data_IF_006875623187
#
_entry.id   IF_006875623187
#
_cell.length_a   1.000
_cell.length_b   1.000
_cell.length_c   1.000
_cell.angle_alpha   90.00
_cell.angle_beta   90.00
_cell.angle_gamma   90.00
#
_symmetry.space_group_name_H-M   'P 1'
#
loop_
_entity.id
_entity.type
_entity.pdbx_description
1 polymer ?
#
# COMPACT_ATOMS: atom_id res chain seq x y z
N UNK A 1 -17.49 1.81 2.62
CA UNK A 1 -16.73 2.62 2.78
C UNK A 1 -15.50 3.26 2.68
N UNK A 2 -14.64 4.16 2.28
CA UNK A 2 -13.39 4.00 2.01
C UNK A 2 -12.40 5.00 3.05
N UNK A 3 -11.49 4.01 3.69
CA UNK A 3 -10.94 5.14 4.85
C UNK A 3 -9.36 5.14 4.18
N UNK A 4 -9.28 6.79 4.52
CA UNK A 4 -7.30 6.97 3.96
C UNK A 4 -6.59 6.06 4.86
N UNK A 5 -5.84 5.69 4.79
CA UNK A 5 -4.64 5.66 5.06
C UNK A 5 -3.37 6.08 4.59
N UNK A 6 -2.29 5.92 5.57
CA UNK A 6 -0.84 6.52 5.14
C UNK A 6 -0.13 5.49 5.16
N UNK A 7 1.11 5.29 4.22
CA UNK A 7 2.07 4.55 4.70
C UNK A 7 3.27 4.81 5.85
N UNK A 8 2.77 3.60 6.62
CA UNK A 8 4.16 3.91 7.99
C UNK A 8 5.40 3.37 7.83
N UNK A 9 5.59 2.86 7.13
CA UNK A 9 6.64 2.32 6.70
C UNK A 9 6.81 0.92 5.95
N UNK A 10 8.06 0.33 5.55
CA UNK A 10 8.41 -0.78 5.36
C UNK A 10 9.07 -1.96 6.28
N UNK A 11 8.37 -3.05 6.22
CA UNK A 11 9.23 -3.90 7.25
C UNK A 11 9.35 -5.47 6.54
N UNK A 12 10.62 -5.92 6.95
CA UNK A 12 10.88 -7.71 6.29
C UNK A 12 9.93 -8.68 7.33
N UNK A 13 9.59 -9.48 6.63
CA UNK A 13 9.04 -10.68 7.32
C UNK A 13 10.01 -11.70 7.74
N UNK A 14 10.54 -11.93 9.21
CA UNK A 14 11.49 -12.61 9.59
C UNK A 14 11.13 -14.07 9.45
N UNK A 15 9.91 -14.57 8.53
CA UNK A 15 10.24 -15.90 8.62
C UNK A 15 10.21 -16.25 6.90
N UNK A 16 9.72 -15.41 6.17
CA UNK A 16 9.69 -15.14 4.58
C UNK A 16 10.82 -14.60 3.68
N UNK A 17 11.38 -13.74 4.92
CA UNK A 17 12.10 -12.31 4.07
C UNK A 17 11.24 -11.53 3.42
N UNK A 18 9.98 -11.71 2.75
CA UNK A 18 9.41 -10.58 2.04
C UNK A 18 9.20 -9.24 2.84
N UNK A 19 9.25 -8.50 1.79
CA UNK A 19 8.81 -7.08 2.27
C UNK A 19 7.24 -6.95 2.43
N UNK A 20 7.01 -5.68 3.83
CA UNK A 20 5.63 -5.63 4.09
C UNK A 20 5.54 -4.37 3.88
N UNK A 21 4.42 -4.11 3.59
CA UNK A 21 4.08 -2.30 3.23
C UNK A 21 3.19 -1.93 4.55
N UNK A 22 3.65 -1.72 5.66
CA UNK A 22 2.05 -0.94 6.49
C UNK A 22 1.74 0.11 6.38
N UNK A 23 0.59 -0.22 6.21
CA UNK A 23 -0.49 1.19 5.90
C UNK A 23 -1.55 1.21 7.16
N UNK A 24 -1.50 2.69 7.64
CA UNK A 24 -2.23 3.11 8.59
C UNK A 24 -3.44 4.31 8.80
N UNK A 25 -4.34 4.28 8.91
CA UNK A 25 -5.51 5.37 8.93
C UNK A 25 -5.13 6.40 9.88
N UNK A 26 -5.43 7.46 9.89
CA UNK A 26 -5.47 9.11 10.66
C UNK A 26 -5.54 8.93 11.96
N UNK A 27 -6.14 8.11 12.31
CA UNK A 27 -6.45 8.04 13.65
C UNK A 27 -5.41 6.99 14.58
N UNK A 28 -4.61 6.30 13.70
CA UNK A 28 -3.27 5.23 14.39
C UNK A 28 -4.37 4.80 14.85
N UNK A 29 -5.50 4.24 14.73
CA UNK A 29 -6.44 2.72 15.51
C UNK A 29 -5.98 1.42 15.10
N UNK A 30 -6.09 1.70 13.61
CA UNK A 30 -6.17 0.44 12.31
C UNK A 30 -4.63 0.35 11.58
N UNK A 31 -4.02 -0.66 11.52
CA UNK A 31 -3.15 -1.09 10.68
C UNK A 31 -2.94 -2.04 10.03
N UNK A 32 -2.87 -2.08 8.47
CA UNK A 32 -3.63 -3.37 7.45
C UNK A 32 -1.28 -3.50 6.71
N UNK A 33 -1.32 -4.62 7.16
CA UNK A 33 0.05 -4.88 6.85
C UNK A 33 -0.21 -5.82 4.86
N UNK A 34 0.48 -5.29 3.87
CA UNK A 34 0.84 -6.30 2.46
C UNK A 34 1.51 -6.78 2.46
N UNK A 35 1.97 -8.04 2.10
CA UNK A 35 3.21 -8.21 1.60
C UNK A 35 3.46 -8.02 0.20
N UNK A 36 4.49 -7.91 0.04
CA UNK A 36 4.69 -7.03 -2.10
C UNK A 36 5.94 -7.92 -1.99
N UNK A 37 6.00 -7.84 -3.51
CA UNK A 37 7.44 -8.03 -3.85
C UNK A 37 8.88 -7.14 -3.79
N UNK A 38 9.96 -7.71 -3.70
CA UNK A 38 11.59 -7.19 -3.42
C UNK A 38 11.60 -5.88 -4.63
N UNK A 39 11.24 -5.96 -5.91
CA UNK A 39 11.00 -5.29 -6.51
C UNK A 39 10.03 -3.87 -6.53
N UNK A 40 8.63 -3.69 -6.09
CA UNK A 40 7.95 -3.37 -6.15
C UNK A 40 8.03 -2.52 -4.27
N UNK A 41 8.61 -3.47 -3.30
CA UNK A 41 8.84 -2.54 -2.15
C UNK A 41 9.95 -1.47 -2.23
N UNK A 42 11.01 -2.09 -3.68
CA UNK A 42 12.24 -0.76 -3.69
C UNK A 42 11.89 0.35 -4.25
N UNK A 43 10.64 0.37 -5.30
CA UNK A 43 10.08 1.57 -5.74
C UNK A 43 9.61 2.16 -4.62
N UNK A 44 8.99 1.66 -3.56
CA UNK A 44 7.86 2.38 -2.83
C UNK A 44 9.05 2.70 -1.39
N UNK A 45 10.10 2.38 -1.21
CA UNK A 45 11.20 2.42 -0.18
C UNK A 45 12.01 3.83 -0.95
N UNK A 46 11.76 3.95 -2.12
CA UNK A 46 12.44 5.34 -3.12
C UNK A 46 12.13 6.68 -2.77
N UNK A 47 10.73 6.22 -3.16
CA UNK A 47 9.56 7.13 -2.98
C UNK A 47 9.52 7.83 -0.97
N UNK A 48 10.02 7.05 0.03
CA UNK A 48 9.53 6.86 1.32
C UNK A 48 10.89 7.78 1.81
N UNK A 49 12.11 7.62 1.14
CA UNK A 49 13.59 7.87 1.60
C UNK A 49 14.13 9.01 0.26
N UNK A 50 12.66 9.60 -0.02
CA UNK A 50 12.99 10.73 -1.35
C UNK A 50 14.37 10.75 -1.82
N UNK A 51 14.64 9.54 -2.20
CA UNK A 51 16.17 9.11 -3.29
C UNK A 51 15.50 9.42 -4.92
N UNK A 52 16.05 10.04 -5.83
CA UNK A 52 16.15 10.26 -6.90
C UNK A 52 17.06 9.22 -7.51
N UNK A 53 16.35 8.99 -8.95
CA UNK A 53 17.03 8.40 -9.66
C UNK A 53 17.72 8.91 -11.01
N UNK A 54 19.04 8.15 -11.74
CA UNK A 54 19.97 9.41 -12.40
C UNK A 54 18.43 9.14 -13.68
N UNK A 55 17.90 8.06 -13.95
CA UNK A 55 16.77 7.75 -15.13
C UNK A 55 15.25 7.43 -14.54
N UNK A 56 14.08 7.76 -15.29
CA UNK A 56 12.82 7.21 -14.57
C UNK A 56 13.37 5.73 -14.30
N UNK A 57 11.99 5.57 -13.48
CA UNK A 57 12.09 3.78 -13.04
C UNK A 57 10.38 3.68 -13.43
N UNK A 58 10.45 2.46 -13.53
CA UNK A 58 9.03 1.69 -14.37
C UNK A 58 7.65 2.69 -13.56
N UNK A 59 7.84 2.92 -12.25
CA UNK A 59 6.85 3.82 -12.02
C UNK A 59 6.52 5.58 -11.78
N UNK A 60 8.07 5.39 -12.21
CA UNK A 60 8.13 7.19 -12.24
C UNK A 60 7.67 7.32 -14.30
N UNK A 61 7.97 6.63 -14.54
CA UNK A 61 7.93 6.34 -16.08
C UNK A 61 6.20 5.98 -16.16
N UNK A 62 5.68 5.53 -15.64
CA UNK A 62 3.75 5.71 -15.25
C UNK A 62 3.27 6.79 -15.24
N UNK A 63 4.05 7.33 -13.99
CA UNK A 63 3.56 9.11 -13.56
C UNK A 63 3.80 9.66 -15.16
N UNK A 64 5.08 9.91 -15.35
CA UNK A 64 5.67 10.80 -16.50
C UNK A 64 4.19 10.72 -17.66
N UNK A 65 4.09 9.06 -17.93
CA UNK A 65 2.91 8.70 -19.13
C UNK A 65 1.48 9.69 -18.83
N UNK A 66 0.74 9.59 -17.49
CA UNK A 66 -0.20 9.79 -16.85
C UNK A 66 -0.07 11.18 -16.90
N UNK A 67 0.88 11.40 -16.95
CA UNK A 67 1.14 13.66 -16.93
C UNK A 67 1.04 14.08 -18.07
N UNK A 68 1.62 13.12 -19.01
CA UNK A 68 2.08 13.91 -20.74
C UNK A 68 0.72 13.61 -21.16
N UNK A 69 -0.20 12.35 -21.05
CA UNK A 69 -1.52 12.48 -21.39
C UNK A 69 -2.57 13.39 -21.51
N UNK A 70 -2.35 14.22 -20.60
CA UNK A 70 -2.62 15.36 -19.82
C UNK A 70 -3.88 14.79 -18.44
N UNK A 71 -3.98 13.31 -18.26
CA UNK A 71 -4.45 12.93 -17.11
C UNK A 71 -4.37 13.16 -15.10
N UNK A 72 -4.94 13.04 -14.69
CA UNK A 72 -4.51 12.89 -12.92
C UNK A 72 -4.60 11.93 -12.51
N UNK A 73 -3.93 11.19 -11.53
CA UNK A 73 -4.50 10.32 -10.61
C UNK A 73 -5.23 11.09 -9.71
N UNK A 74 -6.41 10.47 -9.10
CA UNK A 74 -7.10 10.86 -7.84
C UNK A 74 -7.08 10.93 -6.82
N UNK A 75 -7.08 9.46 -6.52
CA UNK A 75 -6.82 8.36 -5.50
C UNK A 75 -6.46 7.09 -6.01
N UNK A 76 -5.98 6.29 -5.25
CA UNK A 76 -5.85 4.59 -5.12
C UNK A 76 -6.53 4.23 -3.99
N UNK A 77 -6.84 3.05 -4.82
CA UNK A 77 -8.02 2.80 -3.32
C UNK A 77 -7.95 1.06 -3.58
N UNK A 78 -7.63 0.07 -2.28
CA UNK A 78 -7.30 -1.12 -2.25
C UNK A 78 -8.69 -1.69 -1.78
N UNK A 79 -9.17 -1.96 -2.83
CA UNK A 79 -10.52 -2.58 -2.57
C UNK A 79 -11.10 -3.98 -2.53
N UNK A 80 -10.49 -4.42 -2.41
CA UNK A 80 -11.05 -5.79 -2.40
C UNK A 80 -9.50 -7.18 -1.84
N UNK A 81 -10.23 -7.93 -1.06
CA UNK A 81 -9.81 -9.12 -1.06
C UNK A 81 -10.16 -10.45 -0.92
N UNK A 82 -9.75 -11.10 -1.99
CA UNK A 82 -10.35 -12.36 -2.38
C UNK A 82 -8.86 -13.64 -2.54
N UNK A 83 -9.19 -14.97 -1.87
CA UNK A 83 -8.54 -15.76 -1.63
C UNK A 83 -7.13 -14.84 -1.57
N UNK A 84 -7.13 -14.56 -0.29
CA UNK A 84 -5.74 -13.99 0.54
C UNK A 84 -4.80 -13.24 -0.80
N UNK A 85 -5.49 -12.69 -2.00
CA UNK A 85 -5.07 -11.72 -2.95
C UNK A 85 -5.78 -10.21 -2.52
N UNK A 86 -4.77 -9.25 -2.32
CA UNK A 86 -5.39 -7.83 -2.06
C UNK A 86 -6.07 -6.93 -4.38
N UNK A 87 -6.59 -7.07 -3.87
CA UNK A 87 -7.15 -5.91 -5.56
C UNK A 87 -7.20 -4.98 -4.93
N UNK A 88 -6.68 -3.78 -6.06
CA UNK A 88 -6.95 -2.23 -5.67
C UNK A 88 -7.17 -1.82 -7.21
N UNK A 89 -7.58 -0.06 -7.26
CA UNK A 89 -7.90 0.66 -8.17
C UNK A 89 -7.26 1.87 -8.00
N UNK A 90 -6.49 2.18 -9.30
CA UNK A 90 -6.48 3.54 -9.71
C UNK A 90 -7.05 4.35 -10.38
N UNK A 91 -7.77 5.62 -9.68
CA UNK A 91 -8.46 6.52 -9.83
C UNK A 91 -8.09 7.79 -10.76
N UNK A 92 -7.92 8.17 -12.22
CA UNK A 92 -7.37 8.85 -13.19
C UNK A 92 -9.09 9.79 -13.67
N UNK A 93 -8.69 11.39 -13.55
CA UNK A 93 -9.31 11.88 -14.28
C UNK A 93 -8.51 12.18 -15.59
N UNK A 94 -9.59 11.81 -16.49
CA UNK A 94 -9.31 12.08 -18.08
C UNK A 94 -10.04 13.03 -18.88
N UNK A 95 -9.92 14.33 -19.37
CA UNK A 95 -10.91 15.45 -19.92
C UNK A 95 -12.31 15.21 -19.25
N UNK A 96 -12.17 15.11 -17.80
CA UNK A 96 -13.66 15.47 -16.90
C UNK A 96 -14.00 14.35 -16.52
N UNK A 97 -13.47 13.18 -17.31
CA UNK A 97 -14.04 11.69 -16.87
C UNK A 97 -13.22 11.07 -16.13
N UNK A 98 -13.74 10.19 -15.24
CA UNK A 98 -13.29 9.60 -14.22
C UNK A 98 -12.82 8.02 -14.76
N UNK A 99 -11.75 7.56 -15.09
CA UNK A 99 -11.35 6.20 -14.61
C UNK A 99 -10.98 5.45 -13.82
N UNK A 100 -11.36 4.24 -13.55
CA UNK A 100 -10.91 3.12 -12.72
C UNK A 100 -10.10 2.10 -13.46
N UNK A 101 -8.74 1.84 -13.23
CA UNK A 101 -8.19 0.76 -13.44
C UNK A 101 -7.60 0.12 -12.60
N UNK A 102 -7.69 -1.27 -12.81
CA UNK A 102 -7.18 -2.24 -11.98
C UNK A 102 -5.94 -2.25 -11.83
N UNK A 103 -5.01 -2.81 -10.71
CA UNK A 103 -3.61 -2.70 -10.36
C UNK A 103 -3.29 -3.39 -9.62
N UNK A 104 -1.90 -3.99 -9.18
CA UNK A 104 -1.87 -4.66 -7.65
C UNK A 104 -1.55 -3.18 -6.71
N UNK A 105 -1.79 -3.98 -5.51
CA UNK A 105 -2.09 -2.93 -4.46
C UNK A 105 -0.60 -1.81 -4.28
N UNK A 106 0.82 -2.65 -4.30
CA UNK A 106 1.97 -2.43 -4.58
C UNK A 106 2.41 -1.73 -5.65
N UNK A 107 2.09 -1.64 -6.65
CA UNK A 107 1.72 -0.51 -8.07
C UNK A 107 0.97 0.67 -7.52
N UNK A 108 -0.09 0.41 -7.10
CA UNK A 108 -1.14 1.93 -6.82
C UNK A 108 -0.41 2.51 -5.97
N UNK A 109 0.08 1.79 -4.68
CA UNK A 109 0.66 2.55 -3.99
C UNK A 109 2.12 3.39 -4.46
N UNK A 110 2.85 2.51 -5.40
CA UNK A 110 4.00 3.29 -5.47
C UNK A 110 3.80 4.64 -6.43
N UNK A 111 2.84 4.19 -7.17
CA UNK A 111 2.18 5.64 -8.21
C UNK A 111 1.77 6.62 -7.13
N UNK A 112 0.62 6.08 -6.02
CA UNK A 112 0.51 7.23 -5.53
C UNK A 112 1.32 7.80 -4.75
N UNK A 113 2.50 7.42 -4.46
CA UNK A 113 3.44 8.00 -3.39
C UNK A 113 4.47 9.29 -4.78
N UNK A 114 4.38 9.14 -6.00
CA UNK A 114 5.12 9.47 -6.79
C UNK A 114 3.83 10.93 -7.26
N UNK A 115 2.72 10.71 -7.54
CA UNK A 115 1.67 11.51 -7.70
C UNK A 115 1.06 12.35 -6.35
N UNK A 116 1.58 12.06 -5.18
CA UNK A 116 0.92 12.63 -4.15
C UNK A 116 -0.21 12.60 -3.79
N UNK A 117 -1.01 11.34 -4.88
CA UNK A 117 -1.99 11.14 -4.59
C UNK A 117 -2.64 10.15 -3.12
N UNK A 118 -3.82 10.57 -2.26
CA UNK A 118 -4.10 9.81 -1.35
C UNK A 118 -4.51 8.43 -1.26
N UNK A 119 -4.04 7.42 -0.45
CA UNK A 119 -4.52 6.09 -0.80
C UNK A 119 -5.49 5.66 0.20
N UNK A 120 -6.82 4.95 0.06
CA UNK A 120 -7.25 4.56 0.82
C UNK A 120 -7.74 2.87 0.77
N UNK A 121 -8.33 2.32 1.82
CA UNK A 121 -8.87 1.20 1.76
C UNK A 121 -10.35 1.13 2.21
N UNK A 122 -10.74 0.10 1.73
CA UNK A 122 -12.30 -0.24 1.62
C UNK A 122 -12.50 -0.72 3.24
N UNK A 123 -13.34 -0.58 4.08
CA UNK A 123 -13.76 -0.96 5.29
C UNK A 123 -13.93 -2.11 5.39
N UNK A 124 -14.17 -2.97 4.08
CA UNK A 124 -14.51 -4.44 4.61
C UNK A 124 -13.31 -5.47 4.21
N UNK A 125 -12.53 -4.62 3.35
CA UNK A 125 -10.53 -5.44 3.25
C UNK A 125 -10.64 -5.20 4.76
N UNK A 126 -10.65 -4.36 5.18
CA UNK A 126 -9.88 -4.11 6.85
C UNK A 126 -10.33 -4.93 7.67
N UNK A 127 -11.78 -5.32 7.40
CA UNK A 127 -12.34 -6.35 8.41
C UNK A 127 -12.08 -7.87 8.22
N UNK A 128 -11.60 -8.12 7.03
CA UNK A 128 -11.33 -9.13 6.51
C UNK A 128 -9.96 -9.36 6.40
N UNK A 129 -9.12 -8.66 6.73
CA UNK A 129 -7.55 -8.56 6.65
C UNK A 129 -7.54 -8.88 8.11
N UNK A 130 -5.95 -9.34 8.50
CA UNK A 130 -5.66 -9.62 10.05
C UNK A 130 -5.18 -7.96 10.58
N UNK A 131 -6.13 -7.52 11.08
CA UNK A 131 -5.48 -5.93 10.96
C UNK A 131 -5.17 -5.78 12.74
N UNK A 132 -3.86 -4.84 12.78
CA UNK A 132 -3.76 -4.58 14.98
C UNK A 132 -4.51 -3.46 15.01
N UNK A 133 -5.08 -3.05 16.19
CA UNK A 133 -5.61 -2.19 16.81
C UNK A 133 -4.66 -1.41 17.29
N UNK A 134 -4.35 -0.02 17.17
CA UNK A 134 -3.24 0.42 18.26
C UNK A 134 -4.39 1.33 18.74
N UNK A 135 -4.57 1.15 20.19
CA UNK A 135 -5.49 1.89 21.21
C UNK A 135 -4.34 3.26 22.15
N UNK A 136 -3.38 2.70 22.40
CA UNK A 136 -2.15 3.85 23.12
C UNK A 136 -0.99 3.90 22.08
N UNK A 137 -0.50 5.37 22.08
CA UNK A 137 0.92 5.64 21.85
C UNK A 137 1.98 5.10 22.14
N UNK A 138 2.14 4.05 22.85
CA UNK A 138 3.28 3.65 23.61
C UNK A 138 3.57 2.36 22.87
N UNK A 139 4.79 2.68 21.63
CA UNK A 139 5.36 1.52 21.08
C UNK A 139 4.44 0.76 19.84
N UNK A 140 4.23 1.23 18.89
CA UNK A 140 3.48 0.70 18.02
C UNK A 140 4.62 -0.03 17.11
N UNK A 141 6.07 -0.13 17.42
CA UNK A 141 6.57 -0.90 16.78
C UNK A 141 6.87 -2.21 17.14
N UNK A 142 6.85 -2.21 18.47
CA UNK A 142 6.60 -3.28 19.77
C UNK A 142 5.63 -4.66 19.51
N UNK A 143 4.15 -3.61 19.62
CA UNK A 143 3.34 -3.98 18.85
C UNK A 143 3.14 -4.96 17.96
N UNK A 144 3.37 -4.04 16.78
CA UNK A 144 3.51 -5.13 15.24
C UNK A 144 4.20 -5.30 15.57
N UNK A 145 5.39 -5.74 15.92
CA UNK A 145 6.45 -7.31 16.63
C UNK A 145 5.67 -8.08 17.11
N UNK A 146 5.22 -8.12 18.17
CA UNK A 146 4.30 -9.50 18.67
C UNK A 146 3.35 -9.09 18.27
N UNK A 147 2.86 -8.91 17.67
CA UNK A 147 1.42 -9.45 16.13
C UNK A 147 2.23 -9.93 15.63
N UNK A 148 3.18 -9.71 14.70
CA UNK A 148 4.24 -10.40 13.72
C UNK A 148 4.56 -12.16 14.29
N UNK A 149 4.90 -11.93 15.31
CA UNK A 149 5.32 -13.06 16.01
C UNK A 149 4.42 -14.17 16.83
N UNK A 150 2.87 -13.37 16.99
CA UNK A 150 1.44 -13.83 17.49
C UNK A 150 1.18 -14.78 15.83
N UNK A 151 1.34 -14.47 14.49
CA UNK A 151 0.85 -15.22 13.61
C UNK A 151 1.30 -16.74 13.37
N UNK A 152 0.65 -17.35 13.21
CA UNK A 152 0.61 -18.99 12.42
C UNK A 152 1.67 -18.61 11.27
N UNK A 153 2.63 -19.39 11.29
CA UNK A 153 3.48 -19.64 10.26
C UNK A 153 2.89 -19.78 9.17
N UNK A 154 2.10 -20.35 8.85
CA UNK A 154 0.71 -20.80 7.79
C UNK A 154 -0.48 -19.39 7.19
N UNK A 155 -0.08 -18.72 8.21
CA UNK A 155 -0.91 -17.17 8.17
C UNK A 155 -0.02 -16.48 7.17
N UNK A 156 1.40 -16.46 7.31
CA UNK A 156 2.70 -15.65 6.72
C UNK A 156 2.30 -15.69 5.19
N UNK A 157 2.06 -14.34 4.50
CA UNK A 157 2.15 -14.36 3.35
C UNK A 157 1.32 -15.11 2.33
N UNK A 158 0.11 -14.81 3.32
CA UNK A 158 -1.02 -14.92 2.83
C UNK A 158 -1.58 -14.28 1.96
N UNK A 159 -1.57 -12.66 2.44
CA UNK A 159 -2.34 -11.62 1.86
C UNK A 159 -0.65 -11.23 0.60
N UNK A 160 -1.45 -11.85 -0.67
CA UNK A 160 -0.49 -11.78 -1.72
C UNK A 160 -1.23 -11.01 -2.63
N UNK A 161 -0.07 -9.93 -3.45
CA UNK A 161 -0.81 -9.26 -4.63
C UNK A 161 -0.60 -9.78 -5.87
#
# INVERSE_FOLDING_TARGET
>A
MQIEMTIKGLMVDPITNMPIVILRDKEGQRVLPIWVGIFEANAIALQIENISTPRPMTHDLLRNVIHDLKAAVQKVVVCDLQENTFYALIYLSLNGDTLAIDARPSDAIALALRTRAPIFVEDTVIDHAKTVDFTSEKNDADRLHKWLESLDPDDLGKYKM
#
